data_IF_900210728794
#
_entry.id   IF_900210728794
#
_cell.length_a   1.000
_cell.length_b   1.000
_cell.length_c   1.000
_cell.angle_alpha   90.00
_cell.angle_beta   90.00
_cell.angle_gamma   90.00
#
_symmetry.space_group_name_H-M   'P 1'
#
loop_
_entity.id
_entity.type
_entity.pdbx_description
1 polymer ?
#
# COMPACT_ATOMS: atom_id res chain seq x y z
N UNK A 1 59.16 -21.36 -19.91
CA UNK A 1 58.97 -22.56 -19.14
C UNK A 1 57.78 -23.07 -18.86
N UNK A 2 57.55 -24.03 -18.49
CA UNK A 2 56.32 -24.42 -18.04
C UNK A 2 55.77 -24.09 -16.58
N UNK A 3 55.09 -23.51 -16.47
CA UNK A 3 54.79 -22.69 -15.32
C UNK A 3 52.96 -23.68 -14.61
N UNK A 4 52.55 -24.25 -13.94
CA UNK A 4 51.64 -25.20 -13.77
C UNK A 4 50.23 -24.55 -13.29
N UNK A 5 48.92 -25.35 -13.87
CA UNK A 5 48.01 -24.56 -13.83
C UNK A 5 47.89 -25.47 -12.58
N UNK A 6 47.56 -24.40 -11.39
CA UNK A 6 46.95 -24.87 -9.75
C UNK A 6 45.49 -23.90 -10.00
N UNK A 7 44.50 -24.55 -9.99
CA UNK A 7 43.08 -24.55 -10.02
C UNK A 7 43.00 -24.63 -8.53
N UNK A 8 42.71 -22.61 -8.07
CA UNK A 8 42.09 -22.43 -7.00
C UNK A 8 40.39 -22.17 -6.89
N UNK A 9 40.15 -23.01 -6.14
CA UNK A 9 38.44 -23.56 -6.02
C UNK A 9 38.69 -22.76 -5.11
N UNK A 10 37.50 -21.42 -5.48
CA UNK A 10 36.71 -20.27 -4.79
C UNK A 10 35.79 -21.07 -3.98
N UNK A 11 35.87 -21.37 -3.01
CA UNK A 11 34.56 -21.35 -1.59
C UNK A 11 33.51 -20.54 -2.01
N UNK A 12 32.02 -20.73 -3.18
CA UNK A 12 31.17 -19.98 -2.97
C UNK A 12 29.90 -20.61 -1.24
N UNK A 13 29.87 -19.46 -0.68
CA UNK A 13 29.13 -19.65 0.87
C UNK A 13 27.91 -19.93 -0.04
N UNK A 14 27.35 -21.04 0.20
CA UNK A 14 26.05 -20.87 -0.35
C UNK A 14 24.93 -20.53 0.69
N UNK A 15 24.63 -18.84 0.68
CA UNK A 15 22.93 -18.77 1.39
C UNK A 15 22.37 -19.85 0.76
N UNK A 16 21.78 -20.68 1.27
CA UNK A 16 20.73 -22.00 1.08
C UNK A 16 19.52 -21.09 1.42
N UNK A 17 18.13 -20.87 1.13
CA UNK A 17 16.91 -21.01 1.50
C UNK A 17 15.90 -21.65 0.14
N UNK A 18 15.13 -22.06 0.28
CA UNK A 18 14.71 -23.32 -0.41
C UNK A 18 13.27 -22.77 -1.31
N UNK A 19 13.36 -22.31 -2.71
CA UNK A 19 12.77 -22.19 -3.70
C UNK A 19 11.82 -24.08 -3.83
N UNK A 20 10.69 -24.10 -3.35
CA UNK A 20 9.78 -25.05 -3.30
C UNK A 20 8.22 -24.42 -3.86
N UNK A 21 7.75 -24.68 -4.93
CA UNK A 21 6.63 -24.62 -5.17
C UNK A 21 5.82 -23.29 -6.16
N UNK A 22 5.95 -23.01 -7.11
CA UNK A 22 5.44 -22.93 -8.24
C UNK A 22 5.57 -23.51 -9.40
N UNK A 23 5.13 -24.89 -9.35
CA UNK A 23 4.70 -25.96 -10.72
C UNK A 23 2.76 -25.66 -10.34
N UNK A 24 2.13 -24.82 -10.89
CA UNK A 24 0.89 -25.61 -11.36
C UNK A 24 0.18 -25.02 -12.62
N UNK A 25 0.22 -25.71 -13.79
CA UNK A 25 -0.22 -25.45 -14.92
C UNK A 25 -1.60 -25.08 -14.95
N UNK A 26 -1.72 -23.74 -15.79
CA UNK A 26 -2.86 -23.57 -16.35
C UNK A 26 -3.32 -24.97 -17.20
N UNK A 27 -4.59 -25.31 -17.33
CA UNK A 27 -5.64 -25.94 -17.86
C UNK A 27 -6.20 -25.36 -18.40
N UNK A 28 -5.50 -25.43 -20.60
CA UNK A 28 -6.44 -25.01 -21.51
C UNK A 28 -7.67 -25.86 -21.64
N UNK A 29 -8.79 -25.48 -21.40
CA UNK A 29 -10.01 -25.36 -22.03
C UNK A 29 -11.02 -24.65 -22.89
N UNK A 30 -10.46 -25.63 -23.79
CA UNK A 30 -11.39 -25.16 -25.37
C UNK A 30 -12.85 -24.68 -25.10
N UNK A 31 -13.56 -23.55 -26.22
CA UNK A 31 -14.66 -23.09 -26.23
C UNK A 31 -15.85 -24.35 -26.48
N UNK A 32 -16.46 -23.71 -25.51
CA UNK A 32 -18.31 -24.00 -25.72
C UNK A 32 -18.95 -23.46 -25.26
N UNK A 33 -20.02 -22.44 -25.51
CA UNK A 33 -21.34 -21.86 -24.92
C UNK A 33 -20.99 -20.33 -23.92
N UNK A 34 -21.79 -19.31 -24.68
CA UNK A 34 -22.20 -18.16 -23.58
C UNK A 34 -23.26 -18.81 -23.21
N UNK A 35 -23.47 -18.63 -22.08
CA UNK A 35 -24.75 -18.03 -21.15
C UNK A 35 -24.58 -17.19 -20.27
N UNK A 36 -25.31 -15.69 -20.13
CA UNK A 36 -25.65 -14.76 -19.08
C UNK A 36 -24.09 -13.86 -17.94
N UNK A 37 -24.07 -12.88 -18.50
CA UNK A 37 -23.34 -11.88 -17.20
C UNK A 37 -23.83 -11.99 -15.92
N UNK A 38 -22.95 -13.23 -15.33
CA UNK A 38 -23.22 -12.33 -13.75
C UNK A 38 -21.73 -11.66 -13.05
N UNK A 39 -22.21 -10.32 -13.01
CA UNK A 39 -20.77 -9.62 -12.74
C UNK A 39 -20.66 -9.80 -11.44
N UNK A 40 -20.09 -11.04 -11.00
CA UNK A 40 -19.29 -11.07 -9.69
C UNK A 40 -18.98 -9.33 -9.40
N UNK A 41 -19.47 -9.39 -8.43
CA UNK A 41 -19.18 -7.91 -7.10
C UNK A 41 -17.58 -8.03 -7.09
N UNK A 42 -16.70 -7.84 -7.02
CA UNK A 42 -15.61 -8.07 -6.02
C UNK A 42 -16.29 -7.50 -5.25
N UNK A 43 -15.53 -8.29 -4.27
CA UNK A 43 -16.18 -8.30 -2.71
C UNK A 43 -14.53 -7.06 -2.41
N UNK A 44 -14.91 -6.15 -1.99
CA UNK A 44 -13.53 -5.32 -1.55
C UNK A 44 -12.69 -5.61 -0.68
N UNK A 45 -11.21 -6.16 -0.49
CA UNK A 45 -11.03 -6.59 0.40
C UNK A 45 -10.87 -6.00 1.93
N UNK A 46 -11.44 -6.95 2.63
CA UNK A 46 -11.31 -6.89 4.11
C UNK A 46 -10.44 -5.84 5.07
N UNK A 47 -10.41 -5.32 6.30
CA UNK A 47 -9.35 -4.73 6.37
C UNK A 47 -8.20 -5.59 7.19
N UNK A 48 -9.03 -6.75 7.70
CA UNK A 48 -7.64 -7.83 7.98
C UNK A 48 -6.91 -7.91 7.06
N UNK A 49 -7.83 -8.07 5.59
CA UNK A 49 -6.73 -8.59 4.65
C UNK A 49 -5.97 -7.16 4.24
N UNK A 50 -6.62 -5.86 4.18
CA UNK A 50 -5.45 -5.00 3.84
C UNK A 50 -4.39 -4.65 5.16
N UNK A 51 -4.57 -4.87 6.22
CA UNK A 51 -3.17 -4.72 7.18
C UNK A 51 -2.20 -5.84 7.19
N UNK A 52 -2.78 -7.30 6.80
CA UNK A 52 -2.06 -8.37 5.85
C UNK A 52 -1.02 -7.83 4.58
N UNK A 53 -1.47 -7.06 4.12
CA UNK A 53 -0.84 -6.89 2.69
C UNK A 53 -0.20 -5.53 2.90
N UNK A 54 -0.54 -4.76 4.07
CA UNK A 54 0.30 -3.59 4.84
C UNK A 54 1.78 -3.88 5.04
N UNK A 55 1.64 -5.14 6.20
CA UNK A 55 2.37 -5.81 6.96
C UNK A 55 3.36 -6.89 5.59
N UNK A 56 3.03 -7.51 4.89
CA UNK A 56 4.00 -8.36 3.74
C UNK A 56 4.54 -6.40 3.09
N UNK A 57 3.55 -5.81 2.65
CA UNK A 57 4.99 -4.77 1.48
C UNK A 57 5.33 -4.12 2.66
N UNK A 58 5.28 -4.21 3.99
CA UNK A 58 6.50 -3.49 4.63
C UNK A 58 7.75 -4.22 5.13
N UNK A 59 7.47 -5.54 5.33
CA UNK A 59 8.61 -6.64 5.25
C UNK A 59 9.55 -6.68 3.62
N UNK A 60 8.86 -6.51 2.78
CA UNK A 60 9.21 -6.76 1.55
C UNK A 60 10.23 -5.00 0.70
N UNK A 61 10.17 -4.13 1.66
CA UNK A 61 10.41 -2.81 2.06
C UNK A 61 11.60 -3.15 2.70
N UNK A 62 11.69 -3.54 3.54
CA UNK A 62 12.86 -3.73 5.14
C UNK A 62 13.81 -4.90 3.93
N UNK A 63 13.52 -5.79 3.52
CA UNK A 63 14.53 -6.56 3.14
C UNK A 63 15.17 -5.89 1.74
N UNK A 64 14.34 -5.39 0.66
CA UNK A 64 15.08 -4.51 0.04
C UNK A 64 16.05 -3.59 0.54
N UNK A 65 16.06 -2.53 1.42
CA UNK A 65 17.04 -2.22 2.29
C UNK A 65 17.68 -2.63 2.73
N UNK A 66 17.89 -4.00 3.36
CA UNK A 66 18.59 -5.01 3.57
C UNK A 66 20.05 -5.04 2.45
N UNK A 67 18.45 -5.45 1.83
CA UNK A 67 19.89 -6.20 -0.14
C UNK A 67 20.51 -5.01 -0.73
N UNK A 68 19.97 -3.65 -0.53
CA UNK A 68 20.42 -2.17 -0.76
C UNK A 68 21.59 -2.06 -0.47
N UNK A 69 21.87 -1.85 1.30
CA UNK A 69 23.04 -1.70 2.05
C UNK A 69 24.21 -2.57 1.95
N UNK A 70 23.80 -4.36 2.08
CA UNK A 70 24.68 -5.10 1.74
C UNK A 70 25.60 -5.08 -0.14
N UNK A 71 24.41 -4.60 -0.92
CA UNK A 71 25.12 -4.32 -2.29
C UNK A 71 25.98 -3.03 -2.44
N UNK A 72 25.94 -1.53 -1.14
CA UNK A 72 26.64 -0.93 -1.63
C UNK A 72 28.37 -1.25 -0.92
N UNK A 73 28.18 -2.01 0.46
CA UNK A 73 29.13 -2.75 1.24
C UNK A 73 30.00 -3.52 0.25
N UNK A 74 29.13 -4.43 -0.66
CA UNK A 74 29.70 -5.01 -1.74
C UNK A 74 30.50 -4.30 -2.77
N UNK A 75 29.86 -3.60 -3.25
CA UNK A 75 30.04 -2.26 -4.30
C UNK A 75 31.69 -1.43 -4.04
N UNK A 76 31.52 -0.88 -2.68
CA UNK A 76 32.54 -0.33 -1.78
C UNK A 76 33.56 -1.08 -1.67
N UNK A 77 33.59 -2.63 -1.20
CA UNK A 77 34.92 -3.22 -0.96
C UNK A 77 35.21 -4.06 -2.17
N UNK A 78 34.53 -3.73 -3.36
CA UNK A 78 35.14 -4.00 -4.73
C UNK A 78 35.97 -2.88 -5.41
N UNK A 79 35.38 -1.28 -4.96
CA UNK A 79 36.15 0.03 -5.26
C UNK A 79 37.42 0.15 -4.76
N UNK A 80 37.16 -0.35 -3.49
CA UNK A 80 38.50 -0.11 -2.32
C UNK A 80 39.66 -0.59 -2.39
N UNK A 81 39.45 -2.32 -2.54
CA UNK A 81 39.89 -2.92 -2.26
C UNK A 81 41.05 -3.39 -3.99
N UNK A 82 42.55 -3.60 -4.17
CA UNK A 82 42.96 -4.16 -5.11
C UNK A 82 42.20 -5.52 -5.88
N UNK A 83 41.89 -5.43 -7.19
CA UNK A 83 41.70 -6.40 -7.62
C UNK A 83 42.18 -7.14 -8.65
N UNK A 84 41.51 -8.33 -9.19
CA UNK A 84 43.11 -8.65 -10.18
C UNK A 84 43.08 -7.91 -11.46
N UNK A 85 42.06 -7.33 -11.95
CA UNK A 85 41.79 -6.51 -13.28
C UNK A 85 42.51 -5.05 -12.77
N UNK A 86 42.13 -4.47 -11.64
CA UNK A 86 43.21 -3.30 -10.84
C UNK A 86 44.47 -3.14 -11.17
N UNK A 87 44.91 -4.37 -10.55
CA UNK A 87 46.07 -5.27 -10.61
C UNK A 87 46.58 -5.31 -11.84
N UNK A 88 46.32 -5.44 -13.16
CA UNK A 88 46.65 -5.88 -14.19
C UNK A 88 46.58 -4.73 -14.87
N UNK A 89 45.64 -3.30 -14.78
CA UNK A 89 45.86 -2.09 -15.19
C UNK A 89 47.15 -1.77 -14.93
N UNK A 90 47.38 -1.99 -13.62
CA UNK A 90 48.63 -1.09 -12.95
C UNK A 90 49.77 -2.11 -13.74
N UNK A 91 49.88 -3.50 -13.96
CA UNK A 91 50.90 -4.01 -14.31
C UNK A 91 51.18 -3.26 -15.82
N UNK A 92 50.23 -3.24 -16.92
CA UNK A 92 49.94 -2.98 -18.62
C UNK A 92 50.50 -1.43 -18.32
N UNK A 93 50.13 -0.54 -17.47
CA UNK A 93 50.59 0.46 -17.24
C UNK A 93 51.88 0.84 -17.19
N UNK A 94 51.91 0.12 -16.17
CA UNK A 94 54.20 -0.06 -16.24
C UNK A 94 54.58 -0.43 -17.65
N UNK A 95 54.20 -1.63 -18.39
CA UNK A 95 54.83 -1.98 -19.23
C UNK A 95 54.83 -1.06 -20.21
N UNK A 96 53.50 -0.10 -20.49
CA UNK A 96 53.40 0.53 -21.29
C UNK A 96 54.50 2.30 -21.42
N UNK A 97 54.53 2.01 -20.27
CA UNK A 97 55.47 3.89 -19.69
C UNK A 97 56.62 3.00 -20.18
N UNK A 98 57.25 1.90 -19.64
CA UNK A 98 58.63 1.60 -19.68
C UNK A 98 59.17 1.03 -21.47
N UNK A 99 57.96 0.56 -22.54
CA UNK A 99 58.11 0.94 -23.84
C UNK A 99 58.14 2.05 -24.66
N UNK A 100 57.50 2.82 -23.65
CA UNK A 100 57.45 4.61 -24.11
C UNK A 100 59.05 5.27 -23.72
N UNK A 101 59.51 4.79 -22.92
CA UNK A 101 60.64 5.26 -22.68
C UNK A 101 62.17 4.53 -23.24
N UNK A 102 61.93 3.42 -23.51
CA UNK A 102 62.38 2.70 -24.95
C UNK A 102 62.74 2.82 -25.92
N UNK A 103 61.63 3.26 -26.72
CA UNK A 103 61.29 4.62 -27.92
C UNK A 103 62.09 5.66 -27.80
N UNK A 104 62.35 6.60 -26.74
CA UNK A 104 62.84 7.59 -26.42
C UNK A 104 64.38 7.02 -26.93
N UNK A 105 64.50 6.37 -25.94
CA UNK A 105 66.59 6.22 -26.12
C UNK A 105 66.89 5.79 -26.81
N UNK A 106 65.58 5.06 -28.11
CA UNK A 106 66.23 4.19 -29.12
C UNK A 106 66.42 5.21 -30.15
N UNK A 107 65.59 5.90 -30.28
CA UNK A 107 65.53 7.43 -31.19
C UNK A 107 66.73 8.32 -30.38
N UNK A 108 67.02 8.70 -29.63
CA UNK A 108 68.14 9.55 -29.30
C UNK A 108 69.26 8.73 -29.93
N UNK A 109 69.82 7.34 -29.18
CA UNK A 109 70.61 6.33 -29.73
C UNK A 109 70.97 6.78 -31.23
N UNK A 110 69.84 7.13 -32.60
CA UNK A 110 69.32 7.19 -33.39
C UNK A 110 70.06 8.61 -34.25
N UNK A 111 69.58 9.31 -33.21
CA UNK A 111 70.29 11.06 -33.08
C UNK A 111 71.79 11.43 -33.31
N UNK A 112 72.29 10.43 -31.96
CA UNK A 112 73.88 10.34 -31.91
C UNK A 112 74.56 9.49 -32.43
N UNK A 113 73.94 8.57 -33.56
CA UNK A 113 74.68 8.03 -34.16
C UNK A 113 74.72 9.04 -35.78
N UNK A 114 73.73 9.52 -35.89
CA UNK A 114 73.81 10.66 -37.15
C UNK A 114 74.87 11.72 -36.72
N UNK A 115 74.82 12.20 -35.74
CA UNK A 115 75.79 13.38 -35.00
C UNK A 115 77.14 12.82 -35.24
N UNK A 116 77.17 11.35 -35.00
CA UNK A 116 78.82 10.50 -35.18
C UNK A 116 79.40 10.83 -36.50
N UNK A 117 77.98 10.89 -37.48
CA UNK A 117 78.62 10.47 -38.84
C UNK A 117 78.99 11.71 -39.47
N UNK A 118 78.50 12.84 -39.02
CA UNK A 118 78.23 14.22 -39.54
C UNK A 118 80.05 14.81 -39.06
N UNK A 119 80.73 14.37 -37.73
CA UNK A 119 81.54 14.78 -37.25
C UNK A 119 82.79 14.00 -37.21
N UNK A 120 82.51 12.78 -37.95
CA UNK A 120 83.97 12.55 -38.58
C UNK A 120 85.28 13.03 -39.48
N UNK A 121 86.39 12.73 -39.01
CA UNK A 121 86.98 14.27 -39.49
C UNK A 121 87.47 13.67 -40.91
N UNK A 122 87.75 14.37 -41.88
CA UNK A 122 88.43 14.43 -43.32
C UNK A 122 89.09 13.13 -43.59
N UNK A 123 89.95 12.89 -42.71
CA UNK A 123 90.98 12.14 -42.32
C UNK A 123 90.48 10.35 -42.23
N UNK A 124 88.86 10.10 -41.85
CA UNK A 124 88.43 8.84 -41.46
C UNK A 124 88.58 8.13 -42.56
N UNK A 125 88.41 6.63 -42.48
CA UNK A 125 88.92 5.64 -43.10
C UNK A 125 87.40 5.16 -43.63
N UNK A 126 87.27 4.44 -45.29
CA UNK A 126 86.27 3.95 -45.70
C UNK A 126 85.77 3.02 -44.73
N UNK A 127 86.56 2.39 -43.75
CA UNK A 127 86.07 1.61 -42.82
C UNK A 127 85.15 2.34 -41.61
N UNK A 128 85.61 3.20 -41.73
CA UNK A 128 84.76 3.97 -40.08
C UNK A 128 83.59 5.22 -40.58
N UNK A 129 83.90 5.02 -41.98
CA UNK A 129 82.76 5.88 -42.23
C UNK A 129 81.54 4.98 -42.91
N UNK A 130 81.75 3.34 -42.87
CA UNK A 130 81.21 2.10 -43.26
C UNK A 130 80.85 1.92 -41.59
N UNK A 131 81.67 1.57 -40.72
CA UNK A 131 80.82 1.33 -39.34
C UNK A 131 79.66 2.76 -38.98
N UNK A 132 80.13 3.80 -39.07
CA UNK A 132 79.05 4.91 -38.74
C UNK A 132 77.71 4.49 -39.81
N UNK A 133 77.61 4.61 -40.88
CA UNK A 133 76.46 4.27 -41.69
C UNK A 133 75.80 2.90 -40.77
N UNK A 134 76.58 1.73 -40.59
CA UNK A 134 75.74 0.76 -40.39
C UNK A 134 75.48 0.81 -38.68
N UNK A 135 76.34 1.59 -38.04
CA UNK A 135 75.29 2.14 -36.59
C UNK A 135 74.47 2.74 -36.93
N UNK A 136 74.09 4.06 -37.78
CA UNK A 136 72.49 4.84 -38.26
C UNK A 136 71.59 3.61 -38.53
N UNK A 137 72.08 2.31 -39.69
CA UNK A 137 71.00 1.47 -39.96
C UNK A 137 70.33 0.33 -38.87
N UNK A 138 71.73 0.73 -37.44
CA UNK A 138 71.29 -0.45 -36.55
C UNK A 138 70.66 0.18 -35.77
N UNK A 139 70.60 1.64 -35.28
CA UNK A 139 69.62 2.31 -34.38
C UNK A 139 68.59 2.07 -35.10
N UNK A 140 68.17 2.85 -36.95
CA UNK A 140 67.01 2.83 -36.85
C UNK A 140 65.68 1.85 -36.66
N UNK A 141 66.81 0.66 -37.32
CA UNK A 141 66.30 -0.79 -37.20
C UNK A 141 65.74 -0.63 -35.18
N UNK A 142 66.35 -0.84 -34.08
CA UNK A 142 65.91 -0.30 -32.71
C UNK A 142 64.82 0.38 -32.37
N UNK A 143 64.96 1.72 -33.35
CA UNK A 143 63.71 2.54 -33.18
C UNK A 143 62.57 1.87 -33.67
N UNK A 144 62.59 1.31 -35.22
CA UNK A 144 61.24 0.85 -35.48
C UNK A 144 61.18 -0.24 -34.13
N UNK A 145 61.84 -0.96 -33.60
CA UNK A 145 61.48 -2.36 -33.12
C UNK A 145 60.73 -1.58 -31.04
N UNK A 146 60.89 -0.64 -30.95
CA UNK A 146 60.69 0.21 -29.69
C UNK A 146 59.66 0.88 -29.97
N UNK A 147 58.86 1.53 -31.17
CA UNK A 147 57.94 1.95 -31.44
C UNK A 147 57.17 0.52 -31.71
N UNK A 148 57.10 -0.27 -32.46
CA UNK A 148 56.21 -1.50 -32.50
C UNK A 148 56.08 -2.24 -31.29
N UNK A 149 56.95 -2.31 -30.21
CA UNK A 149 56.95 -3.19 -28.92
C UNK A 149 56.15 -1.43 -28.05
N UNK A 150 56.57 -0.55 -28.50
CA UNK A 150 55.29 0.59 -27.61
C UNK A 150 53.55 0.65 -28.22
N UNK A 151 53.98 0.43 -29.26
CA UNK A 151 52.33 0.24 -29.79
C UNK A 151 51.74 -1.12 -29.17
N UNK A 152 52.31 -2.29 -29.17
CA UNK A 152 51.65 -3.34 -28.56
C UNK A 152 51.44 -3.57 -27.00
N UNK A 153 52.23 -2.69 -25.76
CA UNK A 153 52.01 -2.25 -24.41
C UNK A 153 51.13 -1.32 -24.43
N UNK A 154 50.64 -0.47 -25.36
CA UNK A 154 49.78 0.44 -25.23
C UNK A 154 48.80 -0.43 -25.81
N UNK A 155 48.29 -1.10 -26.62
CA UNK A 155 47.12 -1.83 -26.99
C UNK A 155 47.00 -2.52 -25.97
N UNK A 156 47.87 -3.61 -25.07
CA UNK A 156 47.35 -4.03 -23.85
C UNK A 156 46.60 -3.31 -22.83
N UNK A 157 47.44 -2.31 -22.44
CA UNK A 157 46.82 -1.59 -21.31
C UNK A 157 45.79 -0.74 -21.48
N UNK A 158 45.21 -0.83 -23.27
CA UNK A 158 43.91 -0.23 -23.04
C UNK A 158 42.68 -1.94 -22.93
N UNK A 159 43.17 -2.64 -23.06
CA UNK A 159 42.21 -3.64 -23.52
C UNK A 159 42.26 -3.64 -21.80
N UNK A 160 43.13 -4.00 -21.00
CA UNK A 160 43.27 -3.74 -19.38
C UNK A 160 42.31 -2.54 -18.88
N UNK A 161 42.27 -1.67 -19.31
CA UNK A 161 41.84 -0.38 -18.46
C UNK A 161 40.33 -0.59 -19.37
N UNK A 162 40.05 -0.92 -20.43
CA UNK A 162 38.46 -1.48 -21.15
C UNK A 162 37.66 -2.50 -20.11
N UNK A 163 38.52 -3.99 -19.86
CA UNK A 163 37.76 -4.93 -19.11
C UNK A 163 37.38 -4.21 -17.59
N UNK A 164 38.37 -4.08 -16.85
CA UNK A 164 38.25 -3.07 -15.50
C UNK A 164 37.20 -2.06 -15.97
N UNK A 165 36.69 -1.64 -16.65
CA UNK A 165 35.77 -0.35 -16.65
C UNK A 165 34.31 -0.83 -17.11
N UNK A 166 34.36 -2.31 -17.74
CA UNK A 166 33.12 -2.85 -18.05
C UNK A 166 32.74 -3.92 -17.33
N UNK A 167 33.86 -4.56 -16.17
CA UNK A 167 33.49 -4.73 -15.02
C UNK A 167 32.95 -3.77 -13.75
N UNK A 168 33.38 -2.58 -13.60
CA UNK A 168 33.31 -1.74 -12.82
C UNK A 168 31.57 -1.07 -13.08
N UNK A 169 30.91 -1.20 -14.88
CA UNK A 169 30.19 -0.95 -14.70
C UNK A 169 29.11 -2.36 -14.79
N UNK A 170 29.26 -3.36 -14.75
CA UNK A 170 28.75 -4.62 -14.47
C UNK A 170 27.95 -4.84 -12.57
N UNK A 171 29.26 -4.65 -11.67
CA UNK A 171 28.85 -4.13 -10.27
C UNK A 171 27.84 -2.89 -9.98
N UNK A 172 28.12 -1.77 -10.83
CA UNK A 172 27.25 -0.45 -10.50
C UNK A 172 25.98 -0.80 -11.05
N UNK A 173 25.78 -1.37 -12.15
CA UNK A 173 24.54 -1.60 -12.80
C UNK A 173 23.52 -2.59 -11.85
N UNK A 174 24.12 -3.94 -11.15
CA UNK A 174 23.96 -4.60 -9.64
C UNK A 174 23.16 -3.87 -8.81
N UNK A 175 23.98 -2.66 -8.77
CA UNK A 175 24.03 -1.62 -7.48
C UNK A 175 22.40 -0.92 -7.50
N UNK A 176 22.39 -0.43 -8.87
CA UNK A 176 21.60 0.83 -9.48
C UNK A 176 20.21 -0.17 -9.57
N UNK A 177 20.16 -1.69 -9.74
CA UNK A 177 19.18 -2.30 -9.55
C UNK A 177 18.20 -3.03 -8.20
N UNK A 178 19.59 -2.79 -6.93
CA UNK A 178 19.11 -2.39 -5.71
C UNK A 178 18.53 -1.73 -5.26
N UNK A 179 19.03 -0.32 -5.51
CA UNK A 179 18.50 0.80 -5.42
C UNK A 179 16.58 1.10 -6.23
N UNK A 180 16.61 0.36 -7.08
CA UNK A 180 15.26 0.61 -7.82
C UNK A 180 14.13 -0.64 -7.23
N UNK A 181 14.91 -1.21 -6.87
CA UNK A 181 14.16 -2.60 -5.91
C UNK A 181 13.57 -2.00 -4.44
N UNK A 182 14.41 -1.01 -4.03
CA UNK A 182 13.99 -0.30 -2.72
C UNK A 182 13.06 0.78 -2.78
N UNK A 183 13.40 1.43 -3.99
CA UNK A 183 12.27 2.02 -4.66
C UNK A 183 10.90 1.65 -4.93
N UNK A 184 10.65 1.08 -5.83
CA UNK A 184 9.04 0.00 -6.33
C UNK A 184 9.14 -0.65 -5.03
N UNK A 185 10.04 -1.26 -3.65
CA UNK A 185 8.90 -1.67 -2.37
C UNK A 185 8.37 -0.72 -1.67
N UNK A 186 9.19 0.56 -1.68
CA UNK A 186 8.14 1.77 -1.44
C UNK A 186 7.08 2.19 -1.59
N UNK A 187 6.81 2.27 -3.00
CA UNK A 187 5.82 2.59 -3.53
C UNK A 187 4.60 1.71 -3.14
N UNK A 188 4.70 0.67 -3.33
CA UNK A 188 3.93 -0.37 -3.29
C UNK A 188 3.57 -0.46 -1.76
N UNK A 189 4.95 0.19 -0.39
CA UNK A 189 4.24 -0.02 1.02
C UNK A 189 3.60 1.06 1.12
N UNK A 190 3.18 2.38 0.31
CA UNK A 190 2.47 3.55 0.62
C UNK A 190 1.33 3.89 0.12
N UNK A 191 1.14 2.48 -1.23
CA UNK A 191 0.03 2.09 -2.00
C UNK A 191 -0.90 1.43 -0.61
N UNK A 192 -0.24 -0.18 -0.18
CA UNK A 192 -0.85 -0.46 0.63
C UNK A 192 -1.18 0.34 1.93
N UNK A 193 0.00 1.33 2.53
CA UNK A 193 -0.83 1.88 3.81
C UNK A 193 -1.83 2.80 3.19
N UNK A 194 -2.06 3.39 2.40
CA UNK A 194 -2.91 4.44 2.08
C UNK A 194 -4.21 3.79 1.48
N UNK A 195 -4.23 2.51 1.33
CA UNK A 195 -5.32 1.33 1.04
C UNK A 195 -6.49 1.32 2.33
N UNK A 196 -5.24 0.97 3.02
CA UNK A 196 -5.56 0.47 4.28
C UNK A 196 -6.08 1.61 5.54
N UNK A 197 -5.95 3.07 5.44
CA UNK A 197 -5.79 3.65 6.17
C UNK A 197 -7.25 4.25 5.45
N UNK A 198 -7.48 4.41 4.25
CA UNK A 198 -8.48 4.86 3.63
C UNK A 198 -9.87 3.78 3.69
N UNK A 199 -9.89 2.51 3.75
CA UNK A 199 -10.42 1.29 4.23
C UNK A 199 -10.94 1.37 5.73
N UNK A 200 -10.03 1.63 6.39
CA UNK A 200 -10.21 2.33 8.35
C UNK A 200 -11.10 3.70 8.08
N UNK A 201 -10.89 4.85 7.40
CA UNK A 201 -11.68 6.41 7.32
C UNK A 201 -12.87 5.54 6.65
N UNK A 202 -13.22 4.85 6.26
CA UNK A 202 -14.64 4.20 5.49
C UNK A 202 -15.55 3.42 6.24
N UNK A 203 -15.17 3.05 7.33
CA UNK A 203 -15.84 2.20 8.32
C UNK A 203 -16.38 3.05 9.44
N UNK A 204 -15.34 4.55 9.68
CA UNK A 204 -15.57 5.65 10.45
C UNK A 204 -16.18 6.58 9.99
N UNK A 205 -17.23 7.03 9.44
CA UNK A 205 -17.17 8.24 9.30
C UNK A 205 -17.47 9.29 10.21
N UNK A 206 -17.12 9.94 10.82
CA UNK A 206 -17.80 10.72 11.79
C UNK A 206 -18.67 11.36 11.87
N UNK A 207 -19.77 10.71 12.14
CA UNK A 207 -21.52 11.24 11.73
C UNK A 207 -21.38 12.43 13.36
N UNK A 208 -21.77 13.69 12.28
CA UNK A 208 -22.17 14.58 13.26
C UNK A 208 -23.56 14.50 14.66
N UNK A 209 -23.54 14.23 15.55
CA UNK A 209 -24.61 14.75 16.47
C UNK A 209 -25.85 15.53 15.57
N UNK A 210 -27.17 15.26 15.16
CA UNK A 210 -27.75 15.77 14.69
C UNK A 210 -28.92 15.83 15.36
N UNK A 211 -29.31 17.11 16.93
CA UNK A 211 -30.23 16.60 17.39
C UNK A 211 -31.80 17.27 16.76
N UNK A 212 -31.51 17.45 15.82
CA UNK A 212 -33.19 17.76 14.76
C UNK A 212 -33.70 16.62 14.17
N UNK A 213 -32.65 15.85 13.73
CA UNK A 213 -32.86 14.60 13.08
C UNK A 213 -32.85 13.43 14.12
N UNK A 214 -34.29 13.42 14.78
CA UNK A 214 -34.97 12.04 15.97
C UNK A 214 -35.59 11.17 15.66
N UNK A 215 -35.47 10.15 16.82
CA UNK A 215 -36.10 8.79 16.40
C UNK A 215 -37.25 8.86 17.69
N UNK A 216 -38.28 8.20 17.81
CA UNK A 216 -39.08 8.50 18.78
C UNK A 216 -39.65 6.73 18.32
N UNK A 217 -39.85 6.12 19.91
CA UNK A 217 -41.12 5.13 19.56
C UNK A 217 -42.37 5.50 20.11
N UNK A 218 -43.69 4.85 19.24
CA UNK A 218 -44.80 5.21 19.68
C UNK A 218 -45.39 3.64 19.78
N UNK A 219 -46.15 3.79 20.62
CA UNK A 219 -46.89 2.89 21.08
C UNK A 219 -46.51 1.56 21.48
N UNK A 220 -45.36 1.63 22.11
CA UNK A 220 -44.68 1.32 22.68
C UNK A 220 -45.14 0.63 24.28
N UNK A 221 -45.98 -0.16 24.73
CA UNK A 221 -46.46 -0.71 25.96
C UNK A 221 -44.98 -0.75 27.02
N UNK A 222 -45.95 0.37 28.23
CA UNK A 222 -44.91 0.38 29.08
C UNK A 222 -44.78 -0.80 30.02
N UNK A 223 -45.71 -2.23 29.71
CA UNK A 223 -45.82 -3.54 30.09
C UNK A 223 -45.97 -4.67 29.11
N UNK A 224 -45.08 -5.75 28.79
CA UNK A 224 -44.73 -6.35 27.81
C UNK A 224 -44.69 -7.65 28.80
N UNK A 225 -46.28 -8.84 28.19
CA UNK A 225 -46.22 -9.84 28.16
C UNK A 225 -45.26 -10.68 27.84
N UNK A 226 -44.67 -11.95 28.93
CA UNK A 226 -43.99 -12.44 27.27
C UNK A 226 -44.61 -13.72 27.23
N UNK A 227 -43.70 -14.27 26.11
CA UNK A 227 -44.47 -15.22 24.65
C UNK A 227 -45.69 -14.20 23.80
N UNK A 228 -45.87 -13.44 23.73
CA UNK A 228 -46.77 -12.73 22.70
C UNK A 228 -45.70 -11.72 22.08
N UNK A 229 -46.15 -11.39 21.09
CA UNK A 229 -46.05 -9.86 19.97
C UNK A 229 -46.68 -9.14 20.57
N UNK A 230 -45.75 -7.88 20.51
CA UNK A 230 -46.19 -6.63 20.69
C UNK A 230 -45.80 -5.96 19.87
N UNK A 231 -46.68 -5.22 19.10
CA UNK A 231 -46.48 -3.99 17.71
C UNK A 231 -46.25 -2.05 18.31
N UNK A 232 -45.16 -1.89 17.98
CA UNK A 232 -45.36 -0.69 18.24
C UNK A 232 -44.54 0.42 16.78
N UNK A 233 -44.58 1.54 16.63
CA UNK A 233 -44.03 2.30 15.54
C UNK A 233 -42.62 2.66 16.05
N UNK A 234 -41.61 2.85 15.28
CA UNK A 234 -40.42 4.25 15.40
C UNK A 234 -40.22 4.90 14.10
N UNK A 235 -40.68 6.20 14.63
CA UNK A 235 -41.08 7.29 14.02
C UNK A 235 -39.33 8.20 14.05
N UNK A 236 -39.03 8.31 12.82
CA UNK A 236 -37.43 8.93 12.24
C UNK A 236 -37.74 10.13 11.58
N UNK A 237 -38.01 11.22 12.39
CA UNK A 237 -38.16 12.51 11.68
C UNK A 237 -36.91 13.23 11.61
N UNK A 238 -36.95 13.61 10.14
CA UNK A 238 -35.60 15.12 9.72
C UNK A 238 -36.40 16.07 9.83
N UNK A 239 -36.05 16.48 11.27
CA UNK A 239 -36.47 18.39 11.02
C UNK A 239 -35.07 19.20 11.12
N UNK A 240 -34.10 18.46 10.62
CA UNK A 240 -32.91 19.50 9.59
C UNK A 240 -33.64 20.42 8.38
N UNK A 241 -32.62 21.15 7.71
CA UNK A 241 -33.00 21.82 7.15
C UNK A 241 -32.80 21.23 5.15
N UNK A 242 -32.10 20.41 5.51
CA UNK A 242 -31.85 19.60 4.17
C UNK A 242 -31.93 18.08 4.12
N UNK A 243 -32.96 17.52 2.97
CA UNK A 243 -33.15 16.35 2.12
C UNK A 243 -31.75 15.10 2.94
N UNK A 244 -32.53 14.06 3.07
CA UNK A 244 -30.79 13.59 3.61
C UNK A 244 -31.25 12.24 2.55
N UNK A 245 -30.17 11.14 2.09
CA UNK A 245 -30.00 10.59 0.94
C UNK A 245 -30.79 9.01 1.54
N UNK A 246 -30.09 8.71 2.41
CA UNK A 246 -30.97 7.02 3.47
C UNK A 246 -31.03 7.20 4.53
N UNK A 247 -31.79 6.54 5.20
CA UNK A 247 -32.64 6.53 6.80
C UNK A 247 -32.35 5.66 7.67
N UNK A 248 -31.47 5.32 8.67
CA UNK A 248 -31.53 4.53 8.71
C UNK A 248 -32.19 4.30 10.27
N UNK A 249 -33.08 3.53 10.72
CA UNK A 249 -33.65 3.60 12.03
C UNK A 249 -33.55 2.47 12.81
N UNK A 250 -32.95 2.87 14.01
CA UNK A 250 -32.09 2.03 14.70
C UNK A 250 -33.00 1.51 16.34
N UNK A 251 -33.16 0.34 16.46
CA UNK A 251 -34.15 -0.28 17.75
C UNK A 251 -32.87 -1.58 18.54
N UNK A 252 -32.89 -1.36 19.72
CA UNK A 252 -32.12 -2.39 20.58
C UNK A 252 -33.37 -2.27 21.96
N UNK A 253 -33.25 -3.52 21.86
CA UNK A 253 -33.68 -3.87 23.40
C UNK A 253 -32.93 -4.70 24.04
N UNK A 254 -33.20 -4.32 25.67
CA UNK A 254 -32.55 -5.16 26.63
C UNK A 254 -33.57 -6.01 27.47
N UNK A 255 -33.17 -6.92 27.83
CA UNK A 255 -34.34 -7.36 29.10
C UNK A 255 -33.17 -8.44 30.24
N UNK A 256 -33.83 -7.83 31.48
CA UNK A 256 -32.94 -8.51 31.91
C UNK A 256 -33.97 -9.12 33.94
N UNK A 257 -33.49 -9.72 34.25
CA UNK A 257 -34.69 -10.43 35.53
C UNK A 257 -34.84 -8.95 36.33
N UNK A 258 -35.84 -9.31 37.52
CA UNK A 258 -35.95 -8.57 38.56
C UNK A 258 -35.11 -7.90 39.58
N UNK A 259 -34.11 -8.63 39.47
CA UNK A 259 -32.97 -8.93 39.85
C UNK A 259 -32.06 -7.64 39.46
N UNK A 260 -31.70 -7.25 37.92
CA UNK A 260 -30.44 -6.99 37.18
C UNK A 260 -29.10 -8.44 37.27
N UNK A 261 -29.75 -8.98 37.32
CA UNK A 261 -27.98 -10.03 37.31
C UNK A 261 -28.12 -10.80 36.31
N UNK A 262 -29.67 -11.12 35.37
CA UNK A 262 -29.95 -12.14 34.39
C UNK A 262 -30.06 -11.60 32.77
N UNK A 263 -29.05 -11.61 32.41
CA UNK A 263 -29.49 -11.08 30.98
C UNK A 263 -30.27 -12.43 29.88
N UNK A 264 -31.82 -11.52 29.14
CA UNK A 264 -32.32 -12.10 28.52
C UNK A 264 -32.79 -11.80 27.13
N UNK A 265 -31.38 -10.92 26.83
CA UNK A 265 -31.20 -10.65 25.22
C UNK A 265 -31.33 -11.25 24.49
N UNK A 266 -30.64 -12.51 24.58
CA UNK A 266 -30.92 -13.87 23.37
C UNK A 266 -32.52 -14.30 23.57
N UNK A 267 -33.33 -13.84 24.50
CA UNK A 267 -34.72 -14.17 24.21
C UNK A 267 -36.22 -13.17 23.91
N UNK A 268 -35.06 -12.02 23.50
CA UNK A 268 -35.80 -11.32 22.54
C UNK A 268 -35.89 -11.13 21.38
N UNK A 269 -36.69 -11.09 20.78
CA UNK A 269 -36.60 -10.94 19.48
C UNK A 269 -37.40 -9.61 18.72
N UNK A 270 -37.13 -8.91 17.91
CA UNK A 270 -37.42 -7.63 17.16
C UNK A 270 -37.23 -7.73 15.46
N UNK A 271 -38.68 -7.29 15.17
CA UNK A 271 -38.58 -7.69 13.85
C UNK A 271 -39.42 -6.04 13.28
N UNK A 272 -38.96 -5.60 12.43
CA UNK A 272 -39.72 -4.98 11.16
C UNK A 272 -40.72 -5.04 10.17
N UNK A 273 -41.69 -4.30 9.98
CA UNK A 273 -42.78 -4.61 8.55
C UNK A 273 -41.92 -3.67 7.25
N UNK A 274 -41.35 -4.84 6.45
CA UNK A 274 -40.47 -4.29 5.15
C UNK A 274 -41.79 -4.20 4.49
N UNK A 275 -42.34 -3.16 3.80
CA UNK A 275 -43.61 -2.78 2.84
C UNK A 275 -42.80 -3.05 1.62
N UNK A 276 -42.08 -3.28 1.15
CA UNK A 276 -41.33 -3.85 -0.45
C UNK A 276 -41.98 -4.87 -0.73
N UNK A 277 -41.53 -5.67 0.41
CA UNK A 277 -41.64 -7.45 0.37
C UNK A 277 -43.10 -7.97 1.12
N UNK A 278 -43.85 -6.96 1.72
CA UNK A 278 -44.64 -7.27 2.63
C UNK A 278 -44.48 -8.06 3.31
N UNK A 279 -43.26 -8.06 4.50
CA UNK A 279 -43.28 -9.37 5.59
C UNK A 279 -42.39 -9.11 6.24
N UNK A 280 -42.33 -9.70 7.57
CA UNK A 280 -41.66 -9.74 9.02
C UNK A 280 -40.37 -9.37 8.61
N UNK A 281 -39.13 -9.23 8.70
CA UNK A 281 -38.19 -9.17 8.98
C UNK A 281 -37.36 -9.00 10.42
N UNK A 282 -36.47 -9.98 10.73
CA UNK A 282 -35.87 -9.67 12.27
C UNK A 282 -34.76 -8.91 11.97
N UNK A 283 -34.72 -7.91 12.73
CA UNK A 283 -33.56 -6.83 12.95
C UNK A 283 -32.34 -7.73 13.41
N UNK A 284 -31.08 -7.46 13.02
CA UNK A 284 -29.75 -8.17 13.58
C UNK A 284 -29.39 -7.56 14.26
N UNK A 285 -28.00 -7.81 14.20
CA UNK A 285 -26.52 -7.65 15.25
C UNK A 285 -26.24 -6.13 15.68
N UNK A 286 -26.58 -5.37 13.70
CA UNK A 286 -26.78 -3.84 13.63
C UNK A 286 -27.68 -3.10 13.99
N UNK A 287 -28.95 -3.75 14.83
CA UNK A 287 -29.98 -3.07 15.29
C UNK A 287 -30.72 -2.12 14.35
N UNK A 288 -30.18 -2.60 13.03
CA UNK A 288 -31.55 -1.76 12.24
C UNK A 288 -32.22 -2.15 11.49
N UNK A 289 -33.27 -1.53 11.50
CA UNK A 289 -34.86 -1.58 11.11
C UNK A 289 -35.03 -1.17 9.50
N UNK A 290 -34.16 -2.11 8.87
CA UNK A 290 -33.70 -1.98 7.41
C UNK A 290 -32.97 -0.38 6.72
N UNK A 291 -32.88 -0.08 5.94
CA UNK A 291 -32.28 1.33 5.20
C UNK A 291 -33.48 1.34 4.67
N UNK A 292 -34.03 2.63 4.44
CA UNK A 292 -35.48 3.48 3.76
C UNK A 292 -34.45 4.83 3.10
N UNK A 293 -35.28 4.59 1.75
CA UNK A 293 -34.68 6.26 1.31
C UNK A 293 -34.89 7.40 1.51
N UNK A 294 -34.52 8.65 0.55
CA UNK A 294 -34.60 9.69 0.86
C UNK A 294 -35.57 10.32 1.64
N UNK A 295 -35.27 10.85 2.84
CA UNK A 295 -36.26 11.57 3.56
C UNK A 295 -36.35 13.16 3.83
N UNK A 296 -37.14 14.25 3.39
CA UNK A 296 -37.35 15.44 3.05
C UNK A 296 -37.18 16.46 4.36
N UNK A 297 -36.39 17.06 4.30
CA UNK A 297 -36.75 18.39 5.71
C UNK A 297 -37.87 18.41 5.62
N UNK A 298 -38.19 18.25 7.31
CA UNK A 298 -39.68 18.21 8.06
C UNK A 298 -40.62 17.02 7.69
N UNK A 299 -39.58 16.12 6.84
CA UNK A 299 -40.53 14.53 7.01
C UNK A 299 -40.53 14.24 7.77
N UNK A 300 -41.06 12.65 8.36
CA UNK A 300 -41.13 11.73 9.26
C UNK A 300 -41.27 10.44 8.45
N UNK A 301 -40.72 9.30 8.78
CA UNK A 301 -40.33 8.08 8.66
C UNK A 301 -41.20 7.29 9.53
N UNK A 302 -42.66 6.11 9.65
CA UNK A 302 -42.84 5.45 9.96
C UNK A 302 -42.53 4.27 10.00
N UNK A 303 -41.50 3.41 10.63
CA UNK A 303 -41.34 2.41 10.72
C UNK A 303 -41.78 1.02 11.67
N UNK A 304 -43.10 0.46 11.19
CA UNK A 304 -43.93 -0.95 11.88
C UNK A 304 -42.59 -2.01 12.48
N UNK A 305 -42.23 -2.27 14.02
CA UNK A 305 -42.28 -2.82 14.51
C UNK A 305 -42.80 -3.89 15.27
N UNK A 306 -41.83 -5.05 15.49
CA UNK A 306 -42.80 -5.92 16.54
C UNK A 306 -41.67 -6.27 17.57
N UNK A 307 -41.81 -6.81 18.98
CA UNK A 307 -41.03 -7.44 20.06
C UNK A 307 -41.65 -8.34 20.31
N UNK A 308 -41.03 -9.53 20.52
CA UNK A 308 -41.18 -10.32 21.45
C UNK A 308 -40.47 -11.05 22.79
N UNK A 309 -40.51 -10.92 23.34
CA UNK A 309 -39.94 -11.71 24.68
C UNK A 309 -40.00 -13.28 24.92
N UNK A 310 -39.75 -14.02 25.49
CA UNK A 310 -39.71 -15.50 24.81
C UNK A 310 -40.57 -16.00 26.32
N UNK A 311 -41.57 -16.84 26.01
CA UNK A 311 -42.35 -17.31 27.49
C UNK A 311 -41.26 -18.08 28.51
N UNK A 312 -40.14 -18.15 28.29
CA UNK A 312 -38.92 -18.55 29.65
C UNK A 312 -38.83 -17.27 30.39
N UNK A 313 -39.13 -15.96 30.06
CA UNK A 313 -38.66 -14.82 31.13
C UNK A 313 -39.87 -14.81 31.84
N UNK A 314 -40.02 -14.62 33.05
CA UNK A 314 -41.06 -15.05 34.24
C UNK A 314 -41.32 -13.68 34.74
N UNK A 315 -40.79 -13.13 34.95
CA UNK A 315 -40.83 -11.60 34.84
C UNK A 315 -39.06 -11.12 35.20
N UNK A 316 -38.99 -9.30 34.91
CA UNK A 316 -38.25 -8.86 34.73
C UNK A 316 -38.46 -7.09 34.86
N UNK A 317 -37.12 -6.47 34.16
CA UNK A 317 -37.41 -5.50 33.24
C UNK A 317 -36.86 -5.41 31.98
N UNK A 318 -37.35 -4.35 31.43
CA UNK A 318 -36.59 -4.03 30.11
C UNK A 318 -36.26 -2.84 29.81
N UNK A 319 -35.60 -2.15 28.48
CA UNK A 319 -35.05 -0.81 28.30
C UNK A 319 -35.11 -1.62 26.43
N UNK A 320 -35.63 -0.27 25.75
CA UNK A 320 -35.52 -0.33 24.41
C UNK A 320 -34.82 1.17 24.32
N UNK A 321 -33.67 1.26 23.57
CA UNK A 321 -32.92 2.43 23.15
C UNK A 321 -33.29 2.50 21.52
N UNK A 322 -33.78 3.61 21.15
CA UNK A 322 -34.15 3.61 19.75
C UNK A 322 -33.38 5.09 19.23
N UNK A 323 -32.56 5.16 17.93
CA UNK A 323 -32.18 6.28 17.22
C UNK A 323 -32.76 6.23 16.26
N UNK A 324 -32.37 7.61 15.23
CA UNK A 324 -32.26 7.69 13.89
C UNK A 324 -31.02 8.02 13.45
N UNK A 325 -30.85 7.58 12.61
CA UNK A 325 -29.57 7.84 11.71
C UNK A 325 -29.83 8.34 10.30
N UNK A 326 -29.00 8.91 9.21
CA UNK A 326 -29.15 9.02 8.07
C UNK A 326 -27.36 8.77 7.59
N UNK A 327 -27.02 8.81 6.45
CA UNK A 327 -26.13 8.66 5.35
C UNK A 327 -26.45 9.36 4.37
N UNK A 328 -25.48 10.00 3.47
CA UNK A 328 -26.03 10.66 2.13
C UNK A 328 -24.97 10.00 1.03
N UNK A 329 -25.01 10.35 -0.27
CA UNK A 329 -24.12 9.81 -1.30
C UNK A 329 -23.06 10.61 -1.20
N UNK A 330 -22.67 11.76 -0.52
CA UNK A 330 -21.39 12.48 -0.37
C UNK A 330 -20.42 12.19 0.61
N UNK A 331 -20.94 11.13 1.12
CA UNK A 331 -20.10 10.51 2.64
C UNK A 331 -20.74 11.15 3.69
N UNK A 332 -21.17 12.36 3.85
CA UNK A 332 -21.80 13.01 5.21
C UNK A 332 -22.90 11.58 5.68
N UNK A 333 -22.76 11.74 7.22
CA UNK A 333 -23.43 11.27 7.98
C UNK A 333 -24.15 12.24 9.12
N UNK A 334 -25.31 11.33 9.87
CA UNK A 334 -25.47 12.24 11.28
C UNK A 334 -26.90 11.26 11.92
N UNK A 335 -27.01 11.55 13.00
CA UNK A 335 -28.02 11.17 13.78
C UNK A 335 -28.52 11.66 15.33
N UNK A 336 -29.45 11.05 15.73
CA UNK A 336 -29.27 12.33 17.45
C UNK A 336 -28.76 11.02 18.16
N UNK A 337 -28.75 11.30 19.80
CA UNK A 337 -28.44 10.59 20.32
C UNK A 337 -28.75 9.57 20.61
N UNK A 338 -30.36 9.65 20.74
CA UNK A 338 -31.35 8.24 20.81
C UNK A 338 -32.19 8.85 22.18
N UNK A 339 -33.29 7.74 22.23
CA UNK A 339 -34.18 7.79 23.39
C UNK A 339 -34.23 6.02 23.87
N UNK A 340 -34.19 6.35 25.41
CA UNK A 340 -34.95 5.16 26.32
C UNK A 340 -35.58 5.20 26.81
N UNK A 341 -36.55 4.04 26.74
CA UNK A 341 -37.65 3.36 27.18
C UNK A 341 -38.04 2.65 27.82
N UNK A 342 -38.19 2.44 29.30
CA UNK A 342 -38.43 1.42 30.29
C UNK A 342 -39.71 0.50 30.18
N UNK A 343 -39.59 -0.65 30.07
CA UNK A 343 -41.16 -1.14 30.65
C UNK A 343 -40.81 -2.70 31.31
N UNK A 344 -42.29 -3.07 31.73
CA UNK A 344 -42.09 -4.10 33.14
C UNK A 344 -42.21 -5.42 32.03
N UNK A 345 -41.60 -6.56 32.42
CA UNK A 345 -41.82 -8.12 31.60
C UNK A 345 -42.78 -8.64 32.68
N UNK A 346 -43.70 -9.43 32.01
CA UNK A 346 -44.94 -9.71 32.91
C UNK A 346 -44.60 -11.36 32.57
N UNK A 347 -45.09 -12.23 33.37
CA UNK A 347 -45.27 -13.79 33.20
C UNK A 347 -46.29 -14.19 32.15
N UNK A 348 -45.71 -15.03 30.87
CA UNK A 348 -46.56 -15.76 29.89
C UNK A 348 -48.27 -15.69 30.65
N UNK A 349 -49.00 -14.99 30.13
CA UNK A 349 -50.43 -15.31 29.98
C UNK A 349 -51.04 -14.79 30.91
N UNK A 350 -50.29 -13.58 31.49
CA UNK A 350 -50.77 -12.34 32.80
C UNK A 350 -51.62 -11.55 31.77
N UNK A 351 -53.04 -10.56 32.24
CA UNK A 351 -53.55 -10.25 31.89
C UNK A 351 -53.61 -8.66 32.67
N UNK A 352 -52.80 -7.39 31.85
CA UNK A 352 -51.99 -6.54 32.46
C UNK A 352 -53.16 -5.37 32.44
N UNK A 353 -54.40 -5.76 32.07
CA UNK A 353 -55.66 -4.63 31.77
C UNK A 353 -55.62 -3.48 31.19
N UNK A 354 -55.58 -2.15 31.81
CA UNK A 354 -54.90 -0.75 30.25
C UNK A 354 -53.44 -1.24 30.89
N UNK A 355 -52.89 -0.97 29.75
CA UNK A 355 -51.16 -0.78 29.80
C UNK A 355 -51.61 0.80 28.68
N UNK A 356 -50.46 1.52 29.99
CA UNK A 356 -50.41 2.94 29.28
C UNK A 356 -48.85 2.85 28.23
N UNK A 357 -48.90 3.47 27.58
CA UNK A 357 -47.52 3.81 26.28
C UNK A 357 -46.32 3.60 27.03
N UNK A 358 -45.15 3.39 26.89
CA UNK A 358 -43.58 3.70 27.61
C UNK A 358 -43.17 4.97 27.16
N UNK A 359 -42.90 5.59 28.26
CA UNK A 359 -41.95 7.49 28.16
C UNK A 359 -40.73 6.83 27.81
N UNK A 360 -40.71 7.76 27.08
CA UNK A 360 -38.66 8.14 26.82
C UNK A 360 -38.25 8.58 28.45
N UNK A 361 -37.22 8.26 28.85
CA UNK A 361 -36.33 8.71 30.20
C UNK A 361 -35.83 10.32 29.54
N UNK A 362 -35.93 11.27 30.45
CA UNK A 362 -36.06 12.36 30.73
C UNK A 362 -34.58 13.10 30.20
N UNK A 363 -33.83 12.68 29.47
CA UNK A 363 -32.56 12.65 28.91
C UNK A 363 -32.36 13.17 27.83
N UNK A 364 -33.15 13.84 27.48
CA UNK A 364 -32.87 14.46 25.77
C UNK A 364 -33.64 16.40 25.36
N UNK A 365 -33.74 16.79 25.34
CA UNK A 365 -34.48 18.35 24.67
C UNK A 365 -35.48 17.97 23.56
N UNK A 366 -36.91 18.79 24.32
CA UNK A 366 -37.72 18.52 23.60
C UNK A 366 -37.69 19.21 21.88
N UNK A 367 -38.15 18.29 20.74
CA UNK A 367 -38.25 18.39 19.61
C UNK A 367 -39.37 19.34 18.90
N UNK A 368 -39.08 20.85 18.64
CA UNK A 368 -40.20 21.50 18.45
C UNK A 368 -41.69 20.74 18.12
N UNK A 369 -42.77 20.45 18.17
CA UNK A 369 -43.93 20.25 17.23
C UNK A 369 -44.90 19.59 18.33
N UNK A 370 -45.14 19.71 19.41
CA UNK A 370 -46.04 19.11 20.20
C UNK A 370 -46.52 19.33 21.50
N UNK A 371 -47.34 20.47 21.74
CA UNK A 371 -47.92 20.70 22.73
C UNK A 371 -48.98 21.92 22.70
N UNK A 372 -50.28 22.07 22.85
CA UNK A 372 -51.51 22.82 22.53
C UNK A 372 -51.29 23.86 23.62
N UNK A 373 -52.18 25.06 22.55
CA UNK A 373 -52.54 26.37 22.81
C UNK A 373 -52.80 26.65 23.90
N UNK A 374 -52.46 27.61 25.13
CA UNK A 374 -53.22 28.66 25.75
C UNK A 374 -51.99 28.89 27.06
N UNK A 375 -52.33 30.53 26.81
CA UNK A 375 -52.22 31.23 27.88
C UNK A 375 -51.50 31.73 28.57
N UNK A 376 -50.94 32.77 28.05
CA UNK A 376 -50.81 34.57 28.69
C UNK A 376 -49.80 34.42 30.29
N UNK A 377 -48.85 35.70 29.99
CA UNK A 377 -48.08 37.11 30.40
C UNK A 377 -47.00 36.23 31.66
N UNK A 378 -46.19 37.24 31.01
CA UNK A 378 -44.66 37.32 32.01
C UNK A 378 -43.92 37.92 31.29
N UNK A 379 -43.44 39.62 30.93
CA UNK A 379 -42.51 39.79 30.53
C UNK A 379 -40.76 39.60 31.78
N UNK A 380 -39.78 39.61 30.92
CA UNK A 380 -39.04 40.83 31.38
C UNK A 380 -37.58 39.90 31.07
N UNK A 381 -36.33 40.83 30.77
CA UNK A 381 -35.76 41.45 29.86
C UNK A 381 -34.94 41.52 29.18
N UNK A 382 -34.15 42.27 28.25
CA UNK A 382 -32.35 42.03 27.86
C UNK A 382 -31.17 42.25 28.85
N UNK A 383 -30.51 41.24 28.52
CA UNK A 383 -28.82 42.33 27.83
C UNK A 383 -28.29 41.72 26.73
N UNK A 384 -28.39 42.37 25.28
CA UNK A 384 -27.07 42.77 24.58
C UNK A 384 -25.93 42.41 25.26
N UNK A 385 -24.91 41.65 24.00
CA UNK A 385 -24.61 42.16 22.69
C UNK A 385 -23.27 41.07 22.43
N UNK A 386 -22.48 41.50 21.29
CA UNK A 386 -22.51 41.78 20.08
C UNK A 386 -21.64 41.35 18.93
N UNK A 387 -21.98 41.87 17.50
CA UNK A 387 -20.60 40.70 16.49
C UNK A 387 -19.58 41.50 16.56
N UNK A 388 -18.98 40.49 15.76
CA UNK A 388 -18.17 40.73 15.04
C UNK A 388 -17.87 39.38 13.95
N UNK A 389 -18.03 40.37 12.54
CA UNK A 389 -17.76 39.29 11.65
C UNK A 389 -15.94 38.91 11.22
N UNK A 390 -16.06 38.00 10.51
CA UNK A 390 -14.73 38.06 10.00
C UNK A 390 -14.67 37.35 8.10
N UNK A 391 -14.88 38.07 6.85
CA UNK A 391 -15.02 37.91 5.80
C UNK A 391 -13.68 37.20 5.15
N UNK A 392 -14.22 35.92 4.51
CA UNK A 392 -12.31 35.34 4.10
C UNK A 392 -13.05 34.35 2.78
N UNK A 393 -13.07 35.28 1.51
CA UNK A 393 -13.44 34.50 0.15
C UNK A 393 -11.63 33.31 0.29
N UNK A 394 -11.85 32.29 -1.08
CA UNK A 394 -10.83 31.17 -2.17
C UNK A 394 -10.83 30.35 -1.63
N UNK A 395 -10.97 29.30 -2.58
CA UNK A 395 -10.88 29.40 -3.86
C UNK A 395 -11.53 27.72 -4.59
N UNK A 396 -11.71 27.99 -6.04
CA UNK A 396 -12.16 27.50 -6.56
C UNK A 396 -11.16 26.45 -7.38
N UNK A 397 -11.37 25.25 -7.62
CA UNK A 397 -9.97 24.89 -8.65
C UNK A 397 -10.73 23.34 -8.63
N UNK A 398 -11.41 22.59 -9.73
CA UNK A 398 -11.13 22.38 -10.62
C UNK A 398 -10.98 20.48 -10.94
N UNK A 399 -11.88 20.23 -11.54
CA UNK A 399 -11.91 18.76 -11.65
C UNK A 399 -10.71 18.00 -12.96
N UNK A 400 -10.66 16.95 -13.06
CA UNK A 400 -11.28 15.79 -13.51
C UNK A 400 -11.41 14.41 -12.60
N UNK A 401 -12.32 14.02 -12.71
CA UNK A 401 -13.01 12.17 -12.60
C UNK A 401 -12.03 11.80 -13.70
N UNK A 402 -10.96 11.01 -13.46
CA UNK A 402 -10.37 9.27 -14.19
C UNK A 402 -10.12 8.78 -12.84
N UNK A 403 -10.75 7.67 -12.96
CA UNK A 403 -10.56 5.85 -12.05
C UNK A 403 -9.95 5.15 -12.74
N UNK A 404 -8.55 5.22 -12.82
CA UNK A 404 -7.28 4.01 -13.12
C UNK A 404 -8.86 2.31 -12.53
N UNK A 405 -9.01 1.91 -13.38
CA UNK A 405 -9.38 0.65 -12.50
C UNK A 405 -8.03 0.02 -11.95
N UNK A 406 -8.57 -0.38 -10.53
CA UNK A 406 -7.21 -1.30 -10.32
C UNK A 406 -7.41 -2.29 -10.32
N UNK A 407 -6.76 -3.02 -11.87
CA UNK A 407 -6.52 -3.95 -12.14
C UNK A 407 -5.43 -4.91 -11.09
N UNK A 408 -5.69 -6.13 -10.67
CA UNK A 408 -5.33 -7.10 -9.59
C UNK A 408 -3.89 -7.25 -10.95
N UNK A 409 -2.47 -6.62 -10.06
CA UNK A 409 -0.84 -6.80 -10.95
C UNK A 409 -0.44 -7.60 -9.34
N UNK A 410 -1.06 -8.48 -9.79
CA UNK A 410 -0.54 -9.42 -8.76
C UNK A 410 0.69 -10.59 -9.72
N UNK A 411 1.33 -10.55 -10.36
CA UNK A 411 2.77 -11.01 -10.29
C UNK A 411 3.54 -10.43 -11.56
N UNK A 412 4.99 -9.88 -11.41
CA UNK A 412 5.83 -9.92 -11.67
C UNK A 412 7.37 -9.57 -10.51
N UNK A 413 7.56 -10.34 -9.74
CA UNK A 413 8.88 -9.71 -8.47
C UNK A 413 9.84 -10.92 -8.40
N UNK A 414 9.43 -12.22 -8.52
CA UNK A 414 10.21 -13.08 -8.03
C UNK A 414 10.71 -14.41 -9.77
N UNK A 415 11.17 -13.31 -10.10
CA UNK A 415 11.95 -14.21 -11.24
C UNK A 415 13.13 -13.83 -11.43
N UNK A 416 13.74 -12.78 -11.28
CA UNK A 416 14.93 -12.36 -11.06
C UNK A 416 16.56 -12.58 -10.26
N UNK A 417 16.78 -14.10 -9.75
CA UNK A 417 17.37 -14.56 -8.59
C UNK A 417 17.97 -15.46 -9.14
N UNK A 418 17.87 -15.71 -10.34
CA UNK A 418 18.75 -17.15 -10.98
C UNK A 418 19.28 -16.82 -12.62
N UNK A 419 19.43 -16.03 -13.09
CA UNK A 419 19.42 -15.80 -14.93
C UNK A 419 20.78 -15.22 -15.09
N UNK A 420 21.77 -14.74 -14.25
CA UNK A 420 23.24 -14.34 -14.26
C UNK A 420 24.07 -15.26 -14.70
N UNK A 421 24.05 -16.57 -14.15
CA UNK A 421 25.35 -17.88 -14.29
C UNK A 421 25.32 -18.30 -15.04
N UNK A 422 24.19 -18.58 -16.15
CA UNK A 422 23.84 -19.23 -17.07
C UNK A 422 24.59 -18.61 -18.59
N UNK A 423 24.37 -17.07 -18.57
CA UNK A 423 25.00 -16.32 -19.92
C UNK A 423 26.44 -16.50 -20.45
N UNK A 424 27.16 -16.43 -19.10
CA UNK A 424 28.85 -16.76 -19.44
C UNK A 424 29.58 -17.68 -19.73
N UNK A 425 28.52 -19.20 -20.02
CA UNK A 425 29.30 -20.51 -19.99
C UNK A 425 29.32 -20.75 -21.61
N UNK A 426 28.21 -20.04 -22.30
CA UNK A 426 28.08 -20.44 -23.91
C UNK A 426 28.95 -19.68 -24.74
N UNK A 427 29.63 -19.08 -24.68
CA UNK A 427 30.90 -18.63 -25.49
C UNK A 427 31.88 -19.23 -25.78
N UNK A 428 32.58 -20.47 -24.89
CA UNK A 428 33.62 -20.77 -25.28
C UNK A 428 33.94 -22.65 -25.13
N UNK A 429 32.66 -23.13 -26.22
CA UNK A 429 32.66 -24.19 -27.02
C UNK A 429 32.20 -23.81 -28.38
N UNK A 430 33.10 -24.01 -29.36
CA UNK A 430 33.02 -23.91 -30.90
C UNK A 430 33.63 -23.39 -31.71
N UNK A 431 35.03 -23.40 -31.42
CA UNK A 431 36.93 -23.41 -32.44
C UNK A 431 37.36 -25.00 -31.95
N UNK A 432 36.98 -26.02 -32.05
CA UNK A 432 37.82 -27.08 -32.85
C UNK A 432 37.09 -28.42 -33.74
N UNK A 433 37.06 -27.47 -34.74
CA UNK A 433 36.13 -28.48 -35.80
C UNK A 433 36.08 -27.78 -36.95
#
# INVERSE_FOLDING_TARGET
>A
MKIRRTLATAVVAAVVAPVALLSVTAPAFAATARPAAQAQAQSKPTIAELEKAAADAQKAYDDAVIAEKAGQEAFKKYTETPNELTIKVDETKKAATAAADAQVIAEQALADARDALINLPDTATEEEKAAAKQAIADAATAVTAAADAKTKADEEYRKAGDANDDDLVAHSKVLALLQKAVRDALDTKNAADKALADAKAAEDPDCVVAPKFGAVAKGLPSKIVAGQWVGFSLRVTNGTAKTVDAVLPFAMFHAMDDTGTVDYDKLVTLQWYDTASASWKTVGGDHLAGEHGALKAGAHLDVKLRVKIDAKVKSGGGMAFVTGAYANEDGTCGGDTGSEYEFEILPAGSKPGKVDDAEPNDSHPSLPGDKPQGGNSGQVKDTSGADSAADGSLAKTGSPSALPQIALAGGAAAALGAGAVFVVRRRKAGADA
#
